data_IF_925453868416
#
_entry.id   IF_925453868416
#
_cell.length_a   1.000
_cell.length_b   1.000
_cell.length_c   1.000
_cell.angle_alpha   90.00
_cell.angle_beta   90.00
_cell.angle_gamma   90.00
#
_symmetry.space_group_name_H-M   'P 1'
#
loop_
_entity.id
_entity.type
_entity.pdbx_description
1 polymer ?
#
# COMPACT_ATOMS: atom_id res chain seq x y z
N UNK A 1 5.73 -3.32 30.57
CA UNK A 1 6.44 -1.83 29.94
C UNK A 1 7.95 -2.62 29.32
N UNK A 2 8.17 -3.76 29.21
CA UNK A 2 9.19 -4.46 28.19
C UNK A 2 9.23 -4.78 26.94
N UNK A 3 7.59 -4.66 26.47
CA UNK A 3 7.14 -5.25 25.21
C UNK A 3 7.36 -5.08 24.04
N UNK A 4 8.19 -4.04 23.50
CA UNK A 4 8.57 -3.63 22.69
C UNK A 4 10.27 -3.70 21.95
N UNK A 5 10.69 -4.76 22.73
CA UNK A 5 12.02 -5.01 21.95
C UNK A 5 11.88 -6.80 21.69
N UNK A 6 12.40 -6.74 20.51
CA UNK A 6 12.50 -7.93 20.38
C UNK A 6 13.19 -8.63 20.99
N UNK A 7 13.20 -10.08 21.73
CA UNK A 7 13.96 -11.41 22.21
C UNK A 7 15.72 -11.14 21.33
N UNK A 8 16.38 -11.07 22.22
CA UNK A 8 17.40 -11.10 20.80
C UNK A 8 17.78 -13.02 20.84
N UNK A 9 17.58 -13.71 21.44
CA UNK A 9 17.15 -15.34 21.14
C UNK A 9 15.92 -15.48 20.01
N UNK A 10 14.91 -14.59 19.31
CA UNK A 10 14.02 -14.96 18.71
C UNK A 10 14.36 -15.03 17.44
N UNK A 11 14.53 -16.30 16.20
CA UNK A 11 15.29 -16.78 15.37
C UNK A 11 14.21 -16.07 14.41
N UNK A 12 15.13 -15.84 13.93
CA UNK A 12 14.56 -15.04 11.91
C UNK A 12 13.81 -16.20 11.10
N UNK A 13 12.61 -15.62 11.06
CA UNK A 13 11.37 -16.57 10.22
C UNK A 13 11.82 -16.40 8.67
N UNK A 14 12.72 -17.23 8.22
CA UNK A 14 13.23 -17.12 6.44
C UNK A 14 12.84 -18.61 6.24
N UNK A 15 11.67 -19.38 6.77
CA UNK A 15 11.35 -20.30 5.61
C UNK A 15 10.15 -20.99 6.27
N UNK A 16 9.18 -21.84 5.60
CA UNK A 16 7.96 -22.53 5.64
C UNK A 16 7.63 -23.13 6.99
N UNK A 17 8.81 -23.64 7.71
CA UNK A 17 8.18 -24.75 9.19
C UNK A 17 8.74 -23.38 10.42
N UNK A 18 9.36 -22.54 9.96
CA UNK A 18 9.73 -21.46 11.42
C UNK A 18 8.38 -21.05 10.96
N UNK A 19 7.77 -20.40 9.73
CA UNK A 19 6.80 -19.25 9.60
C UNK A 19 5.27 -20.07 10.24
N UNK A 20 5.35 -20.98 10.36
CA UNK A 20 3.75 -22.94 10.66
C UNK A 20 4.12 -22.48 12.21
N UNK A 21 5.18 -22.51 12.70
CA UNK A 21 5.04 -22.49 14.05
C UNK A 21 4.92 -21.26 14.85
N UNK A 22 5.38 -20.24 14.09
CA UNK A 22 5.43 -18.98 14.49
C UNK A 22 3.60 -18.34 14.50
N UNK A 23 2.86 -19.15 13.30
CA UNK A 23 1.23 -19.13 12.81
C UNK A 23 0.78 -20.17 14.19
N UNK A 24 0.92 -21.02 14.59
CA UNK A 24 0.58 -21.75 15.39
C UNK A 24 0.52 -21.06 16.91
N UNK A 25 1.58 -20.57 17.09
CA UNK A 25 1.55 -19.84 18.54
C UNK A 25 0.51 -18.53 18.45
N UNK A 26 0.84 -17.63 17.35
CA UNK A 26 0.09 -16.61 17.20
C UNK A 26 -1.44 -16.76 17.13
N UNK A 27 -2.18 -17.92 16.52
CA UNK A 27 -3.24 -18.46 16.68
C UNK A 27 -3.50 -18.48 18.13
N UNK A 28 -2.66 -18.87 18.98
CA UNK A 28 -3.03 -19.53 20.17
C UNK A 28 -3.07 -18.52 20.86
N UNK A 29 -2.03 -17.05 20.81
CA UNK A 29 -2.27 -15.96 21.41
C UNK A 29 -3.42 -14.96 21.45
N UNK A 30 -3.62 -15.16 20.29
CA UNK A 30 -4.53 -14.61 19.48
C UNK A 30 -6.15 -14.73 20.19
N UNK A 31 -6.47 -16.10 20.23
CA UNK A 31 -7.62 -16.60 20.76
C UNK A 31 -7.52 -15.97 22.30
N UNK A 32 -6.64 -16.57 23.02
CA UNK A 32 -6.28 -15.80 24.46
C UNK A 32 -6.81 -14.86 24.67
N UNK A 33 -5.82 -14.01 23.90
CA UNK A 33 -6.54 -12.57 24.17
C UNK A 33 -7.86 -11.87 23.77
N UNK A 34 -8.14 -12.38 22.66
CA UNK A 34 -9.88 -11.86 22.29
C UNK A 34 -10.98 -12.85 22.32
N UNK A 35 -10.70 -13.88 23.29
CA UNK A 35 -11.66 -14.45 23.26
C UNK A 35 -12.84 -14.69 22.45
N UNK A 36 -14.17 -14.18 22.86
CA UNK A 36 -15.30 -14.33 22.22
C UNK A 36 -15.70 -12.97 21.07
N UNK A 37 -14.71 -11.78 21.85
CA UNK A 37 -14.90 -10.63 21.53
C UNK A 37 -14.87 -10.22 20.04
N UNK A 38 -15.32 -9.20 19.16
CA UNK A 38 -14.56 -8.72 18.44
C UNK A 38 -13.60 -8.08 17.70
N UNK A 39 -13.01 -8.66 16.56
CA UNK A 39 -11.36 -7.58 16.14
C UNK A 39 -11.90 -6.37 14.83
N UNK A 40 -11.39 -5.30 15.03
CA UNK A 40 -11.57 -4.33 13.91
C UNK A 40 -10.44 -4.46 13.02
N UNK A 41 -10.26 -4.26 11.74
CA UNK A 41 -8.97 -3.96 11.38
C UNK A 41 -8.90 -3.38 9.92
N UNK A 42 -8.44 -2.43 9.78
CA UNK A 42 -8.62 -1.64 8.38
C UNK A 42 -7.51 -2.15 7.39
N UNK A 43 -7.95 -2.91 6.52
CA UNK A 43 -7.32 -3.43 5.29
C UNK A 43 -7.15 -2.96 4.21
N UNK A 44 -5.87 -1.87 4.04
CA UNK A 44 -4.71 -1.47 3.28
C UNK A 44 -5.03 -2.57 1.89
N UNK A 45 -4.81 -3.54 2.07
CA UNK A 45 -4.12 -4.16 1.14
C UNK A 45 -2.90 -4.44 0.78
N UNK A 46 -1.73 -3.64 1.40
CA UNK A 46 -0.39 -3.48 2.03
C UNK A 46 -0.43 -5.12 2.62
N UNK A 47 1.28 -5.65 2.56
CA UNK A 47 1.28 -6.91 2.99
C UNK A 47 1.38 -7.28 4.14
N UNK A 48 1.35 -5.66 5.20
CA UNK A 48 1.50 -6.34 6.38
C UNK A 48 -0.05 -6.53 6.88
N UNK A 49 -0.52 -5.59 6.90
CA UNK A 49 -2.22 -5.37 7.05
C UNK A 49 -3.16 -6.75 6.60
N UNK A 50 -3.00 -7.56 5.35
CA UNK A 50 -3.33 -8.65 4.75
C UNK A 50 -2.73 -10.03 5.18
N UNK A 51 -1.38 -9.73 6.17
CA UNK A 51 -0.95 -10.83 7.05
C UNK A 51 -1.50 -11.43 8.08
N UNK A 52 -1.68 -10.01 8.86
CA UNK A 52 -2.36 -9.42 9.90
C UNK A 52 -4.19 -10.47 9.70
N UNK A 53 -4.55 -10.15 8.68
CA UNK A 53 -6.10 -10.38 8.42
C UNK A 53 -6.06 -11.81 8.32
N UNK A 54 -5.32 -12.28 7.40
CA UNK A 54 -5.23 -13.85 7.42
C UNK A 54 -4.53 -14.28 8.53
N UNK A 55 -3.74 -14.28 9.40
CA UNK A 55 -3.89 -14.72 10.71
C UNK A 55 -4.87 -14.70 11.62
N UNK A 56 -5.13 -13.71 11.66
CA UNK A 56 -6.71 -13.24 12.33
C UNK A 56 -7.82 -13.93 11.93
N UNK A 57 -8.25 -14.11 10.58
CA UNK A 57 -9.20 -15.40 10.18
C UNK A 57 -8.56 -16.97 10.43
N UNK A 58 -7.95 -17.02 10.66
CA UNK A 58 -7.21 -18.70 11.09
C UNK A 58 -7.67 -18.43 12.21
N UNK A 59 -6.95 -17.50 13.30
CA UNK A 59 -7.35 -17.47 14.76
C UNK A 59 -8.69 -17.36 15.23
N UNK A 60 -9.39 -16.60 14.77
CA UNK A 60 -10.77 -16.41 15.04
C UNK A 60 -11.97 -15.89 14.26
N UNK A 61 -11.56 -16.56 12.81
CA UNK A 61 -12.93 -16.29 11.89
C UNK A 61 -13.73 -15.14 11.78
N UNK A 62 -14.76 -15.51 11.85
CA UNK A 62 -15.96 -14.40 11.65
C UNK A 62 -15.99 -13.40 12.59
N UNK A 63 -15.52 -13.21 13.65
CA UNK A 63 -14.93 -12.40 14.78
C UNK A 63 -14.06 -11.12 14.14
N UNK A 64 -13.39 -11.70 13.21
CA UNK A 64 -12.60 -10.45 12.60
C UNK A 64 -13.61 -9.69 11.55
N UNK A 65 -13.79 -8.57 11.88
CA UNK A 65 -14.10 -7.52 10.68
C UNK A 65 -13.22 -6.30 10.06
N UNK A 66 -12.97 -6.82 8.94
CA UNK A 66 -12.25 -6.22 7.78
C UNK A 66 -12.97 -4.89 7.28
N UNK A 67 -12.51 -3.82 7.43
CA UNK A 67 -12.88 -2.92 6.58
C UNK A 67 -11.75 -2.44 6.00
N UNK A 68 -12.21 -2.09 4.42
CA UNK A 68 -11.34 -1.96 3.12
C UNK A 68 -11.87 -0.48 2.59
N UNK A 69 -11.12 0.57 2.29
CA UNK A 69 -11.46 1.91 1.93
C UNK A 69 -11.12 1.89 0.63
N UNK A 70 -11.71 2.32 -0.54
CA UNK A 70 -11.09 2.43 -1.67
C UNK A 70 -11.71 4.05 -1.81
N UNK A 71 -10.43 4.92 -1.40
CA UNK A 71 -10.12 6.22 -1.64
C UNK A 71 -10.02 6.90 -3.16
N UNK A 72 -10.05 6.16 -3.43
CA UNK A 72 -9.84 6.26 -5.58
C UNK A 72 -8.30 6.94 -5.48
N UNK A 73 -7.25 6.63 -4.55
CA UNK A 73 -5.88 6.51 -5.22
C UNK A 73 -5.23 5.43 -4.68
N UNK A 74 -5.84 4.14 -5.48
CA UNK A 74 -5.47 2.88 -5.65
C UNK A 74 -4.89 2.95 -6.94
N UNK A 75 -3.79 1.87 -6.95
CA UNK A 75 -3.68 1.21 -8.73
C UNK A 75 -4.87 0.52 -9.04
N UNK A 76 -4.27 0.18 -10.25
CA UNK A 76 -5.86 -0.23 -11.51
C UNK A 76 -5.71 -1.69 -10.77
N UNK A 77 -6.81 -1.84 -10.50
CA UNK A 77 -6.90 -3.46 -9.79
C UNK A 77 -6.81 -3.99 -8.54
N UNK A 78 -6.49 -2.73 -7.75
CA UNK A 78 -5.98 -3.14 -6.48
C UNK A 78 -7.17 -3.40 -5.62
N UNK A 79 -8.07 -2.61 -5.42
CA UNK A 79 -9.25 -2.90 -4.39
C UNK A 79 -9.77 -4.42 -4.72
N UNK A 80 -10.49 -4.55 -6.30
CA UNK A 80 -11.19 -5.63 -6.69
C UNK A 80 -10.08 -6.59 -6.16
N UNK A 81 -9.21 -6.49 -6.04
CA UNK A 81 -7.75 -7.70 -5.77
C UNK A 81 -7.69 -8.04 -4.44
N UNK A 82 -8.26 -7.39 -3.44
CA UNK A 82 -8.27 -7.41 -2.27
C UNK A 82 -9.57 -7.74 -1.54
N UNK A 83 -10.51 -7.51 -2.92
CA UNK A 83 -12.56 -8.23 -2.16
C UNK A 83 -12.01 -9.71 -2.62
N UNK A 84 -11.67 -9.49 -3.67
CA UNK A 84 -11.45 -11.57 -4.40
C UNK A 84 -11.03 -12.35 -3.28
N UNK A 85 -9.37 -11.85 -3.12
CA UNK A 85 -9.03 -12.28 -2.09
C UNK A 85 -9.45 -12.53 -0.91
N UNK A 86 -9.91 -11.70 -0.12
CA UNK A 86 -10.41 -11.96 1.45
C UNK A 86 -11.90 -11.76 1.80
N UNK A 87 -12.86 -11.75 0.57
CA UNK A 87 -13.89 -12.17 0.78
C UNK A 87 -14.36 -13.17 -0.41
N UNK A 88 -13.89 -13.55 -1.45
CA UNK A 88 -14.03 -14.33 -1.85
C UNK A 88 -13.05 -16.13 -1.53
N UNK A 89 -11.79 -15.73 -1.45
CA UNK A 89 -11.29 -17.00 -0.89
C UNK A 89 -11.01 -17.20 0.39
N UNK A 90 -11.10 -16.55 1.39
CA UNK A 90 -10.46 -16.33 2.61
C UNK A 90 -11.86 -16.48 4.08
N UNK A 91 -13.04 -16.23 2.85
CA UNK A 91 -14.50 -15.76 3.65
C UNK A 91 -14.05 -15.03 4.70
N UNK A 92 -13.26 -14.02 4.83
CA UNK A 92 -13.09 -12.42 5.21
C UNK A 92 -15.05 -11.88 5.39
N UNK A 93 -15.13 -11.79 6.80
CA UNK A 93 -15.88 -10.32 6.99
C UNK A 93 -15.60 -9.07 6.73
N UNK A 94 -15.45 -8.93 5.02
CA UNK A 94 -14.97 -7.73 4.70
C UNK A 94 -16.24 -6.57 4.45
N UNK A 95 -16.27 -5.61 5.06
CA UNK A 95 -16.59 -3.91 4.44
C UNK A 95 -16.18 -3.31 3.68
N UNK A 96 -16.95 -3.63 2.61
CA UNK A 96 -15.89 -2.58 1.63
C UNK A 96 -16.69 -1.26 1.07
N UNK A 97 -15.96 -0.19 1.11
CA UNK A 97 -16.32 1.25 1.58
C UNK A 97 -15.78 1.83 -0.25
N UNK A 98 -16.83 2.39 -0.99
CA UNK A 98 -16.36 3.16 -2.37
C UNK A 98 -16.08 4.82 -1.47
N UNK A 99 -15.31 5.14 -1.50
CA UNK A 99 -15.23 6.71 -0.94
C UNK A 99 -14.03 7.44 -1.94
N UNK A 100 -14.35 7.14 -3.12
CA UNK A 100 -13.46 7.58 -4.48
C UNK A 100 -14.00 9.13 -4.24
N UNK A 101 -15.18 9.61 -4.32
CA UNK A 101 -15.73 10.96 -4.62
C UNK A 101 -15.48 11.74 -3.76
N UNK A 102 -15.64 11.38 -2.47
CA UNK A 102 -15.51 11.91 -1.15
C UNK A 102 -13.76 12.49 -0.80
N UNK A 103 -13.24 11.42 -1.74
CA UNK A 103 -11.55 11.84 -1.41
C UNK A 103 -11.44 12.89 -2.48
N UNK A 104 -12.13 12.65 -3.85
CA UNK A 104 -10.93 13.53 -4.72
C UNK A 104 -12.10 14.82 -4.72
N UNK A 105 -13.31 14.64 -4.05
CA UNK A 105 -13.85 16.41 -3.92
C UNK A 105 -13.30 17.04 -3.00
N UNK A 106 -12.63 16.59 -2.06
CA UNK A 106 -11.69 16.60 -1.00
C UNK A 106 -10.58 17.82 -1.29
N UNK A 107 -10.11 16.80 -2.16
CA UNK A 107 -8.38 17.06 -2.74
C UNK A 107 -8.52 17.91 -4.19
N UNK A 108 -9.92 18.49 -4.44
CA UNK A 108 -9.86 19.73 -5.52
C UNK A 108 -9.06 20.54 -5.48
N UNK A 109 -8.22 20.93 -6.42
CA UNK A 109 -7.18 22.46 -5.99
C UNK A 109 -6.24 22.42 -5.01
N UNK A 110 -5.87 21.26 -4.53
CA UNK A 110 -4.60 20.61 -3.52
C UNK A 110 -3.57 20.39 -4.55
N UNK A 111 -3.19 21.16 -4.57
CA UNK A 111 -1.30 20.87 -5.17
C UNK A 111 -0.34 20.47 -4.07
N UNK A 112 -0.59 21.20 -2.88
CA UNK A 112 0.79 21.04 -1.97
C UNK A 112 0.78 19.79 -1.41
N UNK A 113 1.92 19.25 -1.30
CA UNK A 113 1.81 17.83 -1.32
C UNK A 113 1.85 17.30 0.41
N UNK A 114 2.23 17.52 1.24
CA UNK A 114 1.75 17.93 2.60
C UNK A 114 0.37 18.23 2.92
N UNK A 115 -0.52 19.15 2.55
CA UNK A 115 -1.73 19.31 3.16
C UNK A 115 -2.55 17.89 2.01
N UNK A 116 -2.38 17.67 1.28
CA UNK A 116 -2.60 16.47 0.10
C UNK A 116 -2.31 15.53 1.14
N UNK A 117 -1.21 14.70 1.77
CA UNK A 117 -1.03 13.69 2.62
C UNK A 117 -2.07 13.93 3.96
N UNK A 118 -2.09 14.90 4.55
CA UNK A 118 -3.03 15.01 5.65
C UNK A 118 -4.18 15.26 5.15
N UNK A 119 -4.56 15.32 4.13
CA UNK A 119 -5.99 15.62 4.06
C UNK A 119 -6.84 13.88 3.77
N UNK A 120 -5.81 13.44 2.96
CA UNK A 120 -6.50 11.82 2.66
C UNK A 120 -6.34 10.89 4.04
N UNK A 121 -5.02 11.33 4.89
CA UNK A 121 -4.75 10.35 6.32
C UNK A 121 -6.09 10.86 7.18
N UNK A 122 -6.75 11.95 7.43
CA UNK A 122 -7.49 12.84 8.04
C UNK A 122 -8.89 12.19 7.35
N UNK A 123 -9.26 12.14 6.13
CA UNK A 123 -10.69 11.74 5.64
C UNK A 123 -10.38 9.95 5.99
N UNK A 124 -9.47 9.43 5.57
CA UNK A 124 -9.63 7.99 5.83
C UNK A 124 -9.63 7.37 6.94
N UNK A 125 -9.41 8.00 8.83
CA UNK A 125 -9.39 7.98 9.62
C UNK A 125 -10.73 8.24 9.65
N UNK A 126 -11.74 9.18 9.43
CA UNK A 126 -13.39 9.46 9.34
C UNK A 126 -14.65 8.39 8.96
N UNK A 127 -13.97 8.22 7.65
CA UNK A 127 -14.22 7.02 6.94
C UNK A 127 -14.33 5.60 7.52
N UNK A 128 -13.00 5.21 8.49
CA UNK A 128 -13.01 4.06 8.82
C UNK A 128 -13.52 4.20 10.59
N UNK A 129 -13.88 5.11 11.39
CA UNK A 129 -14.50 5.65 12.40
C UNK A 129 -16.12 5.26 11.86
N UNK A 130 -16.37 6.18 10.73
CA UNK A 130 -17.80 5.73 10.65
C UNK A 130 -18.24 4.03 10.28
N UNK A 131 -17.27 3.74 9.51
CA UNK A 131 -17.61 1.80 9.47
C UNK A 131 -17.50 1.43 10.91
N UNK A 132 -16.52 1.89 11.94
CA UNK A 132 -16.33 1.20 13.12
C UNK A 132 -17.72 1.20 13.80
N UNK A 133 -18.40 2.78 14.13
CA UNK A 133 -19.23 2.84 14.64
C UNK A 133 -20.51 2.30 14.23
N UNK A 134 -20.86 1.40 13.41
CA UNK A 134 -21.65 0.45 12.81
C UNK A 134 -21.61 -0.72 13.31
N UNK A 135 -20.58 -1.38 14.10
CA UNK A 135 -20.46 -2.15 13.84
C UNK A 135 -20.57 -2.18 15.88
N UNK A 136 -21.38 -3.41 16.20
CA UNK A 136 -21.56 -3.90 17.61
C UNK A 136 -21.11 -5.20 18.00
N UNK A 137 -20.12 -5.24 19.25
CA UNK A 137 -19.74 -5.42 19.93
C UNK A 137 -18.12 -5.87 19.55
N UNK A 138 -17.58 -4.43 18.79
CA UNK A 138 -15.67 -4.80 18.66
C UNK A 138 -14.84 -3.71 20.04
N UNK A 139 -14.78 -4.83 20.46
CA UNK A 139 -13.22 -4.55 21.96
C UNK A 139 -11.73 -4.23 21.21
N UNK A 140 -11.32 -5.21 20.10
CA UNK A 140 -10.28 -4.99 19.45
C UNK A 140 -9.68 -4.40 18.00
N UNK A 141 -8.95 -3.59 18.23
CA UNK A 141 -8.40 -2.83 16.71
C UNK A 141 -7.10 -3.61 16.67
N UNK A 142 -7.09 -4.41 15.34
CA UNK A 142 -5.76 -5.11 15.03
C UNK A 142 -5.08 -4.14 14.00
N UNK A 143 -3.60 -4.59 13.98
CA UNK A 143 -3.09 -3.07 13.60
C UNK A 143 -1.33 -3.97 12.74
N UNK A 144 -1.14 -3.80 11.42
CA UNK A 144 0.04 -4.49 10.60
C UNK A 144 1.49 -3.92 11.55
N UNK A 145 1.68 -3.24 12.52
CA UNK A 145 2.31 -2.40 13.20
C UNK A 145 4.17 -3.66 12.95
N UNK A 146 5.24 -3.28 12.44
CA UNK A 146 6.19 -4.35 12.80
C UNK A 146 7.35 -3.59 13.07
N UNK A 147 8.15 -4.29 13.81
CA UNK A 147 9.52 -4.41 14.72
C UNK A 147 10.53 -2.87 13.76
N UNK A 148 10.65 -2.86 12.55
CA UNK A 148 11.39 -1.75 11.86
C UNK A 148 10.41 0.20 12.41
N UNK A 149 8.93 -0.36 12.12
CA UNK A 149 8.02 0.97 12.82
C UNK A 149 8.78 0.99 14.22
N UNK A 150 8.80 0.45 15.34
CA UNK A 150 8.70 0.59 16.43
C UNK A 150 10.09 1.19 16.48
N UNK A 151 11.26 0.68 15.90
CA UNK A 151 12.34 0.99 15.68
C UNK A 151 12.29 2.71 15.48
N UNK A 152 11.93 2.92 14.26
CA UNK A 152 12.06 4.49 13.92
C UNK A 152 10.98 5.62 15.04
N UNK A 153 10.06 4.79 15.14
CA UNK A 153 9.33 5.56 16.41
C UNK A 153 10.32 6.36 17.54
N UNK A 154 11.41 5.89 17.96
CA UNK A 154 12.52 6.59 18.92
C UNK A 154 11.41 6.20 20.36
N UNK A 155 10.77 5.38 20.68
CA UNK A 155 9.64 5.68 21.86
C UNK A 155 8.75 7.06 21.81
N UNK A 156 8.71 7.84 21.26
CA UNK A 156 7.87 8.61 21.20
C UNK A 156 6.78 7.54 20.30
N UNK A 157 5.16 7.33 20.87
CA UNK A 157 4.35 6.74 20.41
C UNK A 157 4.27 7.02 18.47
N UNK A 158 4.75 6.55 17.71
CA UNK A 158 4.47 7.23 16.40
C UNK A 158 2.88 6.55 16.03
N UNK A 159 2.16 7.02 15.63
CA UNK A 159 0.37 6.82 15.41
C UNK A 159 0.44 5.71 13.96
N UNK A 160 1.36 5.33 13.67
CA UNK A 160 1.42 4.11 12.89
C UNK A 160 0.19 3.04 13.17
N UNK A 161 -0.81 3.38 12.87
CA UNK A 161 -1.96 2.67 12.13
C UNK A 161 -3.45 3.47 12.37
N UNK A 162 -3.51 3.93 13.97
CA UNK A 162 -5.02 4.34 14.28
C UNK A 162 -4.75 5.75 15.17
N UNK A 163 -3.65 6.26 14.71
CA UNK A 163 -3.82 7.98 15.52
C UNK A 163 -4.26 9.13 15.49
N UNK A 164 -5.69 8.81 14.96
CA UNK A 164 -6.65 10.21 15.10
C UNK A 164 -7.74 9.53 15.02
N UNK A 165 -8.00 8.02 15.44
CA UNK A 165 -9.34 7.58 16.06
C UNK A 165 -10.07 8.82 16.99
N UNK A 166 -11.21 8.98 17.45
CA UNK A 166 -11.37 9.69 18.61
C UNK A 166 -11.18 9.28 20.05
N UNK A 167 -11.40 9.97 20.84
CA UNK A 167 -10.84 9.26 22.11
C UNK A 167 -12.39 8.48 23.09
N UNK A 168 -12.85 8.97 22.17
CA UNK A 168 -14.29 7.88 22.64
C UNK A 168 -14.16 6.40 22.30
N UNK A 169 -13.28 6.18 21.00
CA UNK A 169 -13.48 4.64 20.51
C UNK A 169 -12.10 4.06 21.59
N UNK A 170 -12.36 3.63 22.53
CA UNK A 170 -11.40 2.61 23.35
C UNK A 170 -11.26 1.39 22.71
N UNK A 171 -10.28 1.13 22.64
CA UNK A 171 -9.90 -0.46 21.46
C UNK A 171 -8.45 -0.52 22.24
N UNK A 172 -8.56 -2.02 22.87
CA UNK A 172 -7.20 -2.88 22.83
C UNK A 172 -6.46 -3.55 21.57
N UNK A 173 -5.61 -3.41 21.71
CA UNK A 173 -5.05 -3.60 20.58
C UNK A 173 -3.96 -5.03 20.50
N UNK A 174 -4.77 -5.61 19.13
CA UNK A 174 -3.59 -6.67 18.45
C UNK A 174 -2.75 -6.70 17.53
N UNK A 175 -1.46 -6.86 17.83
CA UNK A 175 -0.35 -6.33 17.08
C UNK A 175 0.27 -7.54 16.71
N UNK A 176 0.05 -8.25 16.29
CA UNK A 176 0.44 -10.29 16.19
C UNK A 176 1.78 -10.41 15.79
N UNK A 177 2.53 -9.33 14.47
CA UNK A 177 3.26 -9.34 13.49
C UNK A 177 4.59 -8.28 14.37
N UNK A 178 4.04 -7.57 15.83
CA UNK A 178 4.99 -6.37 15.64
C UNK A 178 6.77 -6.52 15.94
N UNK A 179 6.56 -7.88 16.08
CA UNK A 179 8.28 -8.18 16.64
C UNK A 179 8.82 -8.37 15.06
N UNK A 180 8.02 -9.07 13.92
CA UNK A 180 8.76 -9.26 12.67
C UNK A 180 9.61 -8.08 11.56
N UNK A 181 9.90 -8.54 11.01
CA UNK A 181 10.64 -7.25 10.33
C UNK A 181 9.75 -7.67 8.81
N UNK A 182 10.19 -6.93 7.70
CA UNK A 182 9.01 -7.14 6.61
C UNK A 182 9.72 -8.32 5.62
N UNK A 183 10.96 -8.80 5.33
CA UNK A 183 11.13 -9.79 4.77
C UNK A 183 10.18 -11.46 5.79
N UNK A 184 10.29 -11.56 6.99
CA UNK A 184 9.71 -12.27 7.85
C UNK A 184 8.17 -12.37 7.24
N UNK A 185 7.41 -11.23 7.61
CA UNK A 185 6.21 -10.83 7.28
C UNK A 185 5.93 -11.42 6.13
N UNK A 186 6.46 -11.46 4.96
CA UNK A 186 6.43 -12.02 3.58
C UNK A 186 6.25 -13.66 3.87
N UNK A 187 6.98 -14.29 4.06
CA UNK A 187 7.23 -15.91 5.12
C UNK A 187 6.09 -16.41 5.42
N UNK A 188 5.71 -15.24 6.34
CA UNK A 188 4.38 -15.68 7.07
C UNK A 188 3.27 -15.89 6.20
N UNK A 189 3.34 -14.69 5.29
CA UNK A 189 2.38 -14.73 4.39
C UNK A 189 1.83 -15.43 3.38
N UNK A 190 2.92 -16.41 2.66
CA UNK A 190 3.37 -17.16 2.37
C UNK A 190 2.83 -18.43 2.67
N UNK A 191 3.16 -18.83 3.73
CA UNK A 191 2.67 -19.70 4.74
C UNK A 191 1.21 -19.50 5.26
N UNK A 192 0.56 -18.37 5.20
CA UNK A 192 -1.30 -18.18 5.18
C UNK A 192 -1.90 -18.15 4.68
N UNK A 193 -0.86 -18.80 2.90
CA UNK A 193 -1.78 -19.08 1.45
C UNK A 193 -2.21 -18.07 0.96
N UNK A 194 -1.49 -16.39 1.13
CA UNK A 194 -1.80 -14.95 0.63
C UNK A 194 -1.12 -14.93 -0.93
N UNK A 195 -1.42 -14.85 -2.09
CA UNK A 195 -1.33 -14.82 -3.14
C UNK A 195 0.28 -13.93 -3.32
N UNK A 196 1.01 -14.38 -4.33
CA UNK A 196 2.35 -13.63 -4.61
C UNK A 196 2.67 -12.27 -4.92
N UNK A 197 1.40 -11.79 -5.49
CA UNK A 197 1.03 -10.77 -5.83
C UNK A 197 0.45 -9.78 -4.92
N UNK A 198 0.45 -9.63 -3.58
CA UNK A 198 -0.07 -9.38 -2.54
C UNK A 198 0.83 -9.66 -1.55
N UNK A 199 1.72 -10.57 -1.46
CA UNK A 199 2.93 -10.79 -0.85
C UNK A 199 4.54 -10.03 -0.97
N UNK A 200 4.94 -10.39 -2.36
CA UNK A 200 5.65 -9.47 -2.83
C UNK A 200 5.27 -8.15 -3.85
N UNK A 201 4.34 -7.94 -3.46
CA UNK A 201 4.01 -6.07 -4.36
C UNK A 201 5.01 -4.99 -3.28
N UNK A 202 5.42 -4.58 -4.15
CA UNK A 202 6.44 -3.36 -3.91
C UNK A 202 5.58 -2.35 -3.00
N UNK A 203 6.59 -1.77 -2.49
CA UNK A 203 5.96 -0.53 -1.41
C UNK A 203 5.61 0.50 -1.97
N UNK A 204 3.76 0.32 -1.34
CA UNK A 204 2.96 1.82 -1.53
C UNK A 204 2.91 2.89 -0.92
N UNK A 205 2.42 4.02 -1.14
CA UNK A 205 2.73 5.16 -0.13
C UNK A 205 1.48 5.05 0.40
N UNK A 206 0.82 5.62 1.58
CA UNK A 206 -0.11 5.96 2.28
C UNK A 206 -1.04 6.48 1.60
N UNK A 207 -0.99 8.37 1.18
CA UNK A 207 -1.71 8.83 0.24
C UNK A 207 -1.49 8.06 -1.26
N UNK A 208 -0.76 7.26 -1.52
CA UNK A 208 -0.92 5.93 -2.40
C UNK A 208 -0.86 7.12 -3.93
N UNK A 209 -1.58 6.99 -5.19
CA UNK A 209 -1.45 8.09 -6.18
C UNK A 209 -1.35 9.40 -6.29
N UNK A 210 -1.99 9.88 -5.09
CA UNK A 210 -1.94 11.20 -4.43
C UNK A 210 -0.31 11.90 -4.57
N UNK A 211 0.36 11.15 -4.46
CA UNK A 211 2.16 11.87 -4.46
C UNK A 211 2.57 11.10 -5.60
N UNK A 212 1.88 10.75 -6.62
CA UNK A 212 2.16 10.35 -7.86
C UNK A 212 1.90 11.06 -9.01
N UNK A 213 0.14 11.68 -8.90
CA UNK A 213 -0.55 12.68 -9.69
C UNK A 213 0.04 14.15 -9.16
N UNK A 214 1.17 14.45 -9.96
CA UNK A 214 1.67 15.75 -9.20
C UNK A 214 0.47 17.15 -8.91
N UNK A 215 1.20 17.89 -7.71
CA UNK A 215 -0.10 18.98 -7.70
C UNK A 215 -1.28 18.82 -7.92
N UNK A 216 -2.34 19.61 -8.25
CA UNK A 216 -3.90 19.32 -7.85
C UNK A 216 -4.67 18.44 -8.71
N UNK A 217 -4.84 17.21 -7.99
CA UNK A 217 -5.30 15.99 -8.72
C UNK A 217 -6.61 16.24 -9.47
N UNK A 218 -6.41 15.79 -10.96
CA UNK A 218 -7.78 15.73 -11.96
C UNK A 218 -8.14 14.17 -12.08
N UNK A 219 -8.90 13.74 -12.26
CA UNK A 219 -9.36 12.63 -12.50
C UNK A 219 -8.77 12.30 -13.87
N UNK A 220 -8.79 12.53 -14.81
CA UNK A 220 -7.92 12.16 -16.06
C UNK A 220 -6.47 12.43 -15.80
N UNK A 221 -5.92 13.05 -14.96
CA UNK A 221 -4.50 12.37 -15.00
C UNK A 221 -4.91 11.13 -13.88
N UNK A 222 -5.25 11.45 -13.02
CA UNK A 222 -5.40 10.10 -11.86
C UNK A 222 -5.31 8.71 -13.03
N UNK A 223 -6.44 8.77 -13.58
CA UNK A 223 -6.27 8.19 -14.60
C UNK A 223 -5.32 7.46 -15.62
N UNK A 224 -4.65 8.87 -16.44
CA UNK A 224 -3.58 8.50 -16.99
C UNK A 224 -2.45 8.01 -15.77
N UNK A 225 -2.13 8.49 -14.72
CA UNK A 225 -1.24 7.62 -13.48
C UNK A 225 -1.28 6.50 -13.69
N UNK A 226 -2.52 5.62 -13.54
CA UNK A 226 -3.16 4.45 -12.98
C UNK A 226 -2.78 3.61 -14.42
N UNK A 227 -3.17 4.08 -15.56
CA UNK A 227 -2.69 3.28 -16.69
C UNK A 227 -1.74 3.36 -17.00
N UNK A 228 -0.81 4.17 -17.22
CA UNK A 228 0.72 4.22 -17.42
C UNK A 228 1.32 3.25 -16.17
N UNK A 229 0.94 3.01 -15.38
CA UNK A 229 1.39 2.64 -13.86
C UNK A 229 1.16 1.32 -14.52
N UNK A 230 0.00 0.50 -14.92
CA UNK A 230 -0.55 -0.95 -15.12
C UNK A 230 0.64 -1.49 -15.95
N UNK A 231 0.63 -0.55 -17.29
CA UNK A 231 1.54 -1.01 -18.14
C UNK A 231 3.04 -1.26 -18.19
N UNK A 232 3.63 -0.20 -17.03
CA UNK A 232 4.87 -0.28 -16.46
C UNK A 232 5.32 -1.36 -15.40
N UNK A 233 4.03 -1.50 -14.93
CA UNK A 233 4.30 -3.33 -13.94
C UNK A 233 4.06 -4.47 -14.70
N UNK A 234 3.02 -4.45 -15.61
CA UNK A 234 2.92 -5.29 -16.38
C UNK A 234 4.23 -6.06 -17.76
N UNK A 235 4.94 -4.76 -18.01
CA UNK A 235 6.27 -4.79 -18.91
C UNK A 235 7.53 -5.31 -17.62
N UNK A 236 7.67 -4.78 -16.64
CA UNK A 236 8.27 -5.28 -15.17
C UNK A 236 8.41 -6.46 -15.11
N UNK A 237 6.86 -7.02 -14.62
CA UNK A 237 6.81 -8.35 -14.99
C UNK A 237 7.40 -9.09 -16.47
N UNK A 238 6.72 -8.97 -17.35
CA UNK A 238 6.74 -9.69 -18.38
C UNK A 238 8.66 -9.71 -18.70
N UNK A 239 8.95 -9.52 -18.39
CA UNK A 239 10.77 -8.96 -18.68
C UNK A 239 11.15 -9.59 -17.53
N UNK A 240 10.48 -10.08 -16.61
CA UNK A 240 11.94 -10.70 -15.63
C UNK A 240 12.40 -9.10 -14.18
N UNK A 241 11.94 -8.66 -14.35
CA UNK A 241 12.06 -7.52 -13.60
C UNK A 241 11.54 -7.22 -12.03
N UNK A 242 10.28 -7.86 -11.83
CA UNK A 242 9.14 -7.41 -11.16
C UNK A 242 10.12 -8.72 -9.40
N UNK A 243 10.02 -7.76 -8.54
CA UNK A 243 10.96 -8.67 -7.42
C UNK A 243 12.59 -8.37 -7.46
N UNK A 244 13.08 -7.95 -8.95
CA UNK A 244 14.57 -7.30 -8.53
C UNK A 244 14.73 -6.18 -8.75
N UNK A 245 13.47 -5.23 -9.19
CA UNK A 245 13.86 -3.62 -9.01
C UNK A 245 12.94 -3.59 -7.64
N UNK A 246 13.78 -2.82 -6.94
CA UNK A 246 12.61 -2.62 -5.63
C UNK A 246 11.50 -1.57 -5.10
N UNK A 247 11.23 -0.80 -6.15
CA UNK A 247 10.28 -0.09 -6.63
C UNK A 247 10.40 0.86 -7.70
N UNK A 248 9.35 0.78 -8.71
CA UNK A 248 9.16 1.48 -9.87
C UNK A 248 7.71 1.73 -10.05
N UNK A 249 7.57 2.98 -10.73
CA UNK A 249 6.09 3.52 -10.94
C UNK A 249 5.94 4.38 -12.19
N UNK A 250 4.58 5.15 -12.42
CA UNK A 250 4.92 6.53 -12.79
C UNK A 250 4.30 7.30 -11.99
N UNK A 251 4.75 8.61 -12.91
CA UNK A 251 3.97 10.10 -12.12
C UNK A 251 3.67 10.76 -13.16
N UNK A 252 2.27 11.54 -13.22
CA UNK A 252 2.19 12.74 -14.18
C UNK A 252 2.02 13.88 -13.44
N UNK A 253 2.64 14.62 -13.66
CA UNK A 253 3.43 16.53 -14.01
C UNK A 253 1.58 17.15 -13.62
N UNK A 254 1.39 18.74 -12.78
CA UNK A 254 0.47 19.31 -13.41
C UNK A 254 1.02 20.02 -14.55
N UNK A 255 1.82 19.96 -15.84
CA UNK A 255 1.54 20.74 -17.19
C UNK A 255 1.55 19.65 -18.11
N UNK A 256 1.40 20.24 -19.22
CA UNK A 256 1.15 19.76 -20.74
C UNK A 256 2.11 20.19 -21.41
N UNK A 257 2.71 18.84 -21.68
CA UNK A 257 3.39 19.31 -23.24
C UNK A 257 3.16 18.80 -24.79
N UNK A 258 3.70 19.44 -25.35
CA UNK A 258 3.03 19.69 -27.06
C UNK A 258 3.47 18.17 -27.89
N UNK A 259 2.64 17.92 -28.48
CA UNK A 259 2.25 16.68 -29.37
C UNK A 259 2.24 16.78 -30.71
N UNK A 260 2.39 15.68 -31.63
CA UNK A 260 1.67 15.51 -32.98
C UNK A 260 0.30 14.32 -32.42
N UNK A 261 -0.56 14.14 -32.80
CA UNK A 261 -1.43 13.14 -33.06
C UNK A 261 -2.37 13.26 -34.15
N UNK A 262 -2.41 11.84 -35.07
CA UNK A 262 -3.33 12.43 -36.05
C UNK A 262 -3.34 13.18 -37.11
N UNK A 263 -1.92 13.59 -37.24
CA UNK A 263 -1.49 14.99 -38.17
C UNK A 263 -1.28 16.14 -37.65
N UNK A 264 -2.51 16.31 -36.14
CA UNK A 264 -2.86 17.52 -35.53
C UNK A 264 -2.23 17.69 -34.00
N UNK A 265 -1.47 18.50 -34.09
CA UNK A 265 -1.28 19.22 -32.63
C UNK A 265 -1.28 18.71 -31.59
N UNK A 266 -0.98 18.24 -30.48
CA UNK A 266 -2.27 18.08 -28.96
C UNK A 266 -1.23 18.86 -27.92
N UNK A 267 -2.19 19.19 -27.05
CA UNK A 267 -1.59 19.00 -25.62
C UNK A 267 -1.63 18.15 -24.49
N UNK A 268 -1.42 17.15 -24.20
CA UNK A 268 -1.22 16.13 -23.14
C UNK A 268 -0.20 16.24 -22.32
N UNK A 269 -0.45 15.77 -21.06
CA UNK A 269 0.41 15.39 -20.06
C UNK A 269 1.60 14.42 -20.67
N UNK A 270 3.24 15.11 -20.02
CA UNK A 270 3.81 13.94 -20.02
C UNK A 270 3.86 12.89 -18.99
N UNK A 271 4.54 11.58 -19.43
CA UNK A 271 4.68 10.59 -17.89
C UNK A 271 5.83 10.33 -17.73
N UNK A 272 6.51 10.03 -16.23
CA UNK A 272 7.67 9.91 -15.57
C UNK A 272 7.78 8.68 -15.15
N UNK A 273 8.69 7.96 -15.56
CA UNK A 273 8.94 6.51 -14.97
C UNK A 273 9.64 6.85 -13.88
N UNK A 274 9.59 6.46 -12.60
CA UNK A 274 11.15 5.74 -12.14
C UNK A 274 10.99 4.62 -11.49
N UNK A 275 12.32 4.30 -11.60
CA UNK A 275 12.45 2.58 -11.10
C UNK A 275 13.95 2.86 -10.43
N UNK A 276 13.98 1.98 -9.36
CA UNK A 276 14.91 2.37 -8.42
C UNK A 276 15.38 1.32 -7.89
N UNK A 277 16.31 0.82 -6.99
CA UNK A 277 16.88 -0.45 -6.10
C UNK A 277 17.69 0.16 -4.54
N UNK A 278 17.19 -0.02 -3.99
CA UNK A 278 17.82 0.21 -2.73
C UNK A 278 18.07 -0.93 -1.44
N UNK A 279 18.81 -0.67 -0.55
CA UNK A 279 19.01 -1.51 0.78
C UNK A 279 18.40 -1.29 2.19
N UNK A 280 17.78 0.00 2.18
CA UNK A 280 17.93 0.24 3.63
C UNK A 280 16.74 1.89 3.22
N UNK A 281 16.44 1.86 1.92
CA UNK A 281 15.60 3.47 1.62
C UNK A 281 16.15 4.67 1.89
N UNK A 282 17.46 4.60 2.52
CA UNK A 282 17.97 6.13 2.91
C UNK A 282 19.29 6.87 1.24
N UNK A 283 19.34 5.48 0.94
CA UNK A 283 19.99 5.77 -0.48
C UNK A 283 19.44 5.20 -1.67
N UNK A 284 19.18 5.61 -2.98
CA UNK A 284 19.29 4.69 -3.81
C UNK A 284 19.58 4.83 -5.04
N UNK A 285 19.71 3.68 -6.04
CA UNK A 285 19.99 3.75 -7.30
C UNK A 285 19.12 3.74 -8.75
N UNK A 286 19.51 4.33 -9.79
CA UNK A 286 18.57 3.91 -10.84
C UNK A 286 18.66 2.64 -11.37
N UNK A 287 17.34 2.20 -11.64
CA UNK A 287 17.57 0.83 -12.21
C UNK A 287 18.01 1.12 -13.77
N UNK A 288 18.96 0.12 -14.19
CA UNK A 288 19.60 0.19 -15.25
C UNK A 288 18.79 -0.55 -16.77
N UNK A 289 17.59 -0.11 -16.67
CA UNK A 289 16.43 -0.62 -17.52
C UNK A 289 16.63 -0.63 -18.71
N UNK A 290 16.52 -2.04 -19.33
CA UNK A 290 17.30 -1.98 -21.02
C UNK A 290 16.35 -0.91 -22.09
N UNK A 291 17.23 0.32 -22.81
CA UNK A 291 16.82 1.31 -23.34
C UNK A 291 15.87 0.82 -24.09
N UNK A 292 15.89 -0.54 -24.80
CA UNK A 292 15.02 -1.14 -26.28
C UNK A 292 13.72 -1.32 -24.82
N UNK A 293 13.67 -2.04 -23.61
CA UNK A 293 12.78 -1.92 -23.14
C UNK A 293 11.57 -0.61 -22.65
N UNK A 294 12.73 0.45 -22.36
CA UNK A 294 11.87 1.69 -22.48
C UNK A 294 11.39 2.10 -23.60
N UNK A 295 11.89 1.81 -24.64
CA UNK A 295 11.32 2.04 -26.07
C UNK A 295 10.34 1.67 -26.01
N UNK A 296 9.57 0.39 -25.69
CA UNK A 296 8.85 -0.33 -25.81
C UNK A 296 7.51 0.00 -24.79
N UNK A 297 8.05 0.57 -23.28
CA UNK A 297 6.79 1.02 -22.66
C UNK A 297 6.14 2.18 -23.23
N UNK A 298 7.73 3.20 -24.17
CA UNK A 298 7.06 4.74 -23.94
C UNK A 298 6.16 4.48 -25.01
N UNK A 299 6.12 3.45 -26.08
CA UNK A 299 5.39 2.80 -27.41
C UNK A 299 3.93 2.80 -26.60
N UNK A 300 3.99 1.83 -25.97
CA UNK A 300 2.65 1.43 -25.11
C UNK A 300 2.21 2.25 -24.55
N UNK A 301 2.63 3.28 -23.49
CA UNK A 301 1.88 4.55 -22.85
C UNK A 301 1.10 5.94 -23.67
N UNK A 302 1.64 6.05 -24.88
CA UNK A 302 1.48 7.02 -25.58
C UNK A 302 0.59 6.80 -26.17
N UNK A 303 0.62 5.35 -26.51
CA UNK A 303 -0.97 5.07 -27.91
C UNK A 303 -1.76 4.66 -27.20
N UNK A 304 -1.70 3.74 -25.82
CA UNK A 304 -2.48 3.36 -25.04
C UNK A 304 -3.49 3.94 -24.38
N UNK A 305 -2.49 4.86 -23.28
CA UNK A 305 -3.23 5.96 -22.34
C UNK A 305 -3.82 7.46 -23.06
N UNK A 306 -4.81 7.69 -22.78
CA UNK A 306 -5.37 8.84 -23.16
C UNK A 306 -5.07 9.71 -22.67
N UNK A 307 -4.79 11.07 -23.47
CA UNK A 307 -4.27 12.34 -22.32
C UNK A 307 -3.14 12.03 -22.38
N UNK A 308 -2.44 11.28 -22.85
CA UNK A 308 -0.42 11.02 -22.46
C UNK A 308 0.36 11.42 -23.89
N UNK A 309 1.50 11.88 -24.39
CA UNK A 309 1.72 12.17 -25.23
C UNK A 309 3.50 12.35 -25.14
N UNK A 310 3.78 11.75 -23.67
CA UNK A 310 5.27 11.86 -23.83
C UNK A 310 5.68 11.28 -22.65
N UNK A 311 7.03 10.34 -22.79
CA UNK A 311 7.16 9.71 -21.73
C UNK A 311 9.08 9.89 -20.86
N UNK A 312 9.15 10.07 -19.79
CA UNK A 312 11.13 10.52 -19.69
C UNK A 312 11.23 9.52 -18.15
N UNK A 313 12.05 8.70 -18.06
CA UNK A 313 12.80 8.19 -17.25
C UNK A 313 13.41 9.22 -16.30
N UNK A 314 13.01 8.78 -15.03
CA UNK A 314 14.31 9.72 -14.24
C UNK A 314 15.28 8.75 -13.85
N UNK A 315 16.10 9.65 -13.73
CA UNK A 315 17.87 9.30 -14.12
C UNK A 315 18.16 9.77 -12.28
N UNK A 316 17.48 10.22 -11.56
CA UNK A 316 18.19 10.98 -10.72
C UNK A 316 18.42 9.80 -8.92
N UNK A 317 19.76 9.70 -8.48
CA UNK A 317 20.00 8.79 -7.68
C UNK A 317 19.42 9.52 -6.03
N UNK A 318 19.01 8.60 -5.09
CA UNK A 318 18.99 9.26 -4.02
C UNK A 318 20.23 8.99 -2.92
N UNK A 319 20.82 10.10 -2.58
CA UNK A 319 20.71 11.59 -2.83
C UNK A 319 21.51 12.00 -4.57
N UNK A 320 20.68 12.91 -5.39
CA UNK A 320 20.23 13.75 -4.38
C UNK A 320 18.61 13.53 -4.55
N UNK A 321 18.01 13.14 -5.64
CA UNK A 321 16.12 13.01 -5.44
C UNK A 321 16.08 12.38 -4.31
N UNK A 322 14.65 12.08 -4.24
CA UNK A 322 13.92 10.84 -3.50
C UNK A 322 13.44 10.20 -4.11
N UNK A 323 13.28 9.21 -3.61
CA UNK A 323 12.39 8.30 -4.59
C UNK A 323 10.80 8.47 -5.31
N UNK A 324 10.06 8.69 -4.20
CA UNK A 324 8.56 9.06 -4.80
C UNK A 324 9.21 10.68 -5.00
N UNK A 325 8.19 11.57 -5.95
CA UNK A 325 8.27 12.68 -6.57
C UNK A 325 7.85 13.92 -5.21
N UNK A 326 6.81 13.75 -4.97
CA UNK A 326 6.23 13.83 -3.72
C UNK A 326 6.22 13.29 -2.28
#
# INVERSE_FOLDING_TARGET
>A
MDNNKRPENMARINNEELASRFIDQQVEEIREQVGDKKVLLALSGGVDSSVVAALLIKAIGKQLVCVHVNHGLLRKGEPEQVVEVFRGQMNANLVYVDAVDRFLDKLAGVAEPEKKRKIIGAEFIRVFEEEARKQDGIEFLAQGTIYPDILESDGIKAHHNVGGLPEDLQFELVEPVRLLFKDEVRVVGKALGLPDSMVYRQPFPGPGLGVRCLGAITRDRLEAVRESDAILREEFANNGLEGKVWQYFTAVPDFKSVGVKDGKRTFAYPVIIRAVNTVDAMTATVEDVPFALLQHITHRITHEVEGVNRVVFDLTPKPVGTIEWE
#
